data_IF_955755645572
#
_entry.id   IF_955755645572
#
_cell.length_a   1.000
_cell.length_b   1.000
_cell.length_c   1.000
_cell.angle_alpha   90.00
_cell.angle_beta   90.00
_cell.angle_gamma   90.00
#
_symmetry.space_group_name_H-M   'P 1'
#
loop_
_entity.id
_entity.type
_entity.pdbx_description
1 polymer ?
#
# COMPACT_ATOMS: atom_id res chain seq x y z
N UNK A 1 3.67 -4.01 24.51
CA UNK A 1 4.59 -3.62 23.80
C UNK A 1 6.01 -4.67 23.48
N UNK A 2 5.93 -5.60 22.61
CA UNK A 2 6.98 -6.06 22.51
C UNK A 2 8.12 -4.94 22.06
N UNK A 3 9.13 -5.85 22.14
CA UNK A 3 10.97 -5.08 21.42
C UNK A 3 10.58 -4.66 19.80
N UNK A 4 9.50 -5.74 19.20
CA UNK A 4 9.82 -5.81 18.34
C UNK A 4 8.84 -4.73 17.45
N UNK A 5 7.60 -4.76 18.32
CA UNK A 5 7.15 -3.51 18.22
C UNK A 5 7.07 -1.81 18.20
N UNK A 6 8.26 -2.19 19.16
CA UNK A 6 9.02 -0.85 19.73
C UNK A 6 9.61 -0.54 18.69
N UNK A 7 10.27 -1.16 18.20
CA UNK A 7 11.37 -0.58 17.12
C UNK A 7 11.16 -1.10 15.68
N UNK A 8 9.87 -0.98 14.82
CA UNK A 8 9.75 -1.55 14.10
C UNK A 8 10.06 -0.68 13.03
N UNK A 9 10.56 0.51 13.23
CA UNK A 9 10.25 1.57 12.20
C UNK A 9 11.80 1.45 11.76
N UNK A 10 12.72 0.91 12.97
CA UNK A 10 14.51 0.69 12.58
C UNK A 10 14.54 -0.60 11.86
N UNK A 11 13.87 -1.74 12.25
CA UNK A 11 13.91 -2.71 11.40
C UNK A 11 13.32 -2.70 10.04
N UNK A 12 12.33 -1.93 10.08
CA UNK A 12 11.88 -1.98 8.47
C UNK A 12 12.48 -0.72 7.63
N UNK A 13 13.45 0.01 8.32
CA UNK A 13 14.60 1.08 7.39
C UNK A 13 16.02 -0.07 7.40
N UNK A 14 16.22 -0.84 8.35
CA UNK A 14 17.25 -1.57 7.95
C UNK A 14 17.07 -2.72 7.31
N UNK A 15 16.01 -3.74 6.99
CA UNK A 15 15.70 -4.28 5.68
C UNK A 15 15.64 -3.71 4.39
N UNK A 16 15.21 -2.48 4.36
CA UNK A 16 15.19 -1.24 3.10
C UNK A 16 16.48 -1.10 2.20
N UNK A 17 17.41 -0.81 3.95
CA UNK A 17 18.90 -0.73 3.35
C UNK A 17 19.35 -1.89 3.13
N UNK A 18 19.47 -2.85 3.82
CA UNK A 18 20.15 -4.61 3.64
C UNK A 18 19.38 -5.06 2.26
N UNK A 19 18.14 -4.81 2.00
CA UNK A 19 17.92 -4.99 0.62
C UNK A 19 18.26 -4.44 -0.75
N UNK A 20 18.54 -3.17 -0.43
CA UNK A 20 19.32 -2.17 -1.72
C UNK A 20 20.38 -2.29 -1.78
N UNK A 21 21.27 -2.40 -0.45
CA UNK A 21 22.69 -3.12 -0.82
C UNK A 21 23.04 -4.66 -1.55
N UNK A 22 21.90 -5.32 -1.15
CA UNK A 22 22.20 -6.73 -1.15
C UNK A 22 21.76 -6.73 -3.05
N UNK A 23 20.78 -5.94 -3.38
CA UNK A 23 20.21 -5.82 -4.95
C UNK A 23 21.37 -5.63 -5.68
N UNK A 24 22.51 -4.36 -5.06
CA UNK A 24 23.43 -3.91 -6.03
C UNK A 24 24.22 -4.64 -5.79
N UNK A 25 24.66 -5.57 -4.61
CA UNK A 25 25.65 -6.54 -4.81
C UNK A 25 25.73 -7.58 -5.20
N UNK A 26 24.79 -8.20 -5.55
CA UNK A 26 24.03 -9.52 -5.69
C UNK A 26 22.82 -9.09 -7.16
N UNK A 27 23.16 -8.38 -8.16
CA UNK A 27 22.62 -8.21 -9.24
C UNK A 27 21.60 -9.64 -9.76
N UNK A 28 22.72 -10.19 -10.00
CA UNK A 28 22.10 -11.83 -11.06
C UNK A 28 21.16 -13.08 -10.34
N UNK A 29 21.14 -12.16 -8.78
CA UNK A 29 20.22 -13.15 -7.79
C UNK A 29 19.02 -12.67 -7.89
N UNK A 30 19.02 -11.29 -7.68
CA UNK A 30 17.56 -10.21 -8.00
C UNK A 30 16.98 -10.63 -9.39
N UNK A 31 17.85 -10.30 -10.32
CA UNK A 31 17.29 -10.82 -11.52
C UNK A 31 16.95 -11.85 -12.20
N UNK A 32 17.59 -12.85 -11.46
CA UNK A 32 17.04 -14.10 -11.53
C UNK A 32 15.65 -14.45 -10.39
N UNK A 33 16.01 -14.00 -9.92
CA UNK A 33 14.10 -14.29 -8.70
C UNK A 33 13.22 -13.56 -9.73
N UNK A 34 13.45 -12.19 -10.20
CA UNK A 34 12.85 -11.55 -10.93
C UNK A 34 12.23 -11.96 -12.25
N UNK A 35 13.19 -13.18 -12.87
CA UNK A 35 12.86 -13.63 -14.18
C UNK A 35 12.31 -15.15 -13.79
N UNK A 36 11.53 -14.78 -12.63
CA UNK A 36 10.39 -16.17 -12.10
C UNK A 36 9.33 -15.45 -12.34
N UNK A 37 8.66 -15.31 -13.11
CA UNK A 37 7.17 -14.65 -13.33
C UNK A 37 6.68 -15.28 -14.27
N UNK A 38 5.50 -15.57 -14.74
CA UNK A 38 4.38 -16.13 -15.15
C UNK A 38 3.48 -15.16 -15.77
N UNK A 39 3.23 -14.61 -16.84
CA UNK A 39 2.39 -13.74 -17.34
C UNK A 39 2.73 -12.27 -16.87
N UNK A 40 3.60 -11.73 -16.74
CA UNK A 40 4.67 -10.29 -16.16
C UNK A 40 4.14 -10.11 -14.88
N UNK A 41 3.85 -11.33 -13.98
CA UNK A 41 4.08 -11.10 -12.27
C UNK A 41 4.80 -12.16 -11.89
N UNK A 42 5.39 -11.32 -10.65
CA UNK A 42 6.58 -12.36 -10.16
C UNK A 42 6.49 -13.38 -9.04
N UNK A 43 6.30 -14.69 -9.45
CA UNK A 43 5.32 -15.56 -8.55
C UNK A 43 6.03 -15.50 -7.34
N UNK A 44 7.54 -15.35 -6.96
CA UNK A 44 8.01 -15.27 -5.51
C UNK A 44 6.95 -14.00 -4.56
N UNK A 45 6.74 -13.28 -5.17
CA UNK A 45 6.50 -11.60 -4.76
C UNK A 45 5.09 -11.85 -5.12
N UNK A 46 3.96 -12.40 -5.48
CA UNK A 46 2.73 -12.87 -5.60
C UNK A 46 2.33 -13.82 -4.27
N UNK A 47 3.13 -14.60 -4.10
CA UNK A 47 3.24 -15.90 -3.22
C UNK A 47 3.52 -14.75 -1.95
N UNK A 48 4.11 -13.96 -1.38
CA UNK A 48 4.50 -13.30 -0.65
C UNK A 48 3.63 -12.21 -0.08
N UNK A 49 2.54 -11.91 -1.34
CA UNK A 49 1.66 -10.89 -1.21
C UNK A 49 0.12 -11.68 -0.65
N UNK A 50 0.05 -12.81 -1.09
CA UNK A 50 -0.85 -13.79 -0.48
C UNK A 50 -0.78 -14.37 1.02
N UNK A 51 0.49 -14.83 1.08
CA UNK A 51 0.60 -14.84 2.73
C UNK A 51 0.18 -13.90 3.49
N UNK A 52 0.31 -12.41 3.03
CA UNK A 52 -0.13 -11.32 3.97
C UNK A 52 -1.37 -11.19 3.99
N UNK A 53 -2.11 -11.39 2.22
CA UNK A 53 -3.30 -11.10 2.61
C UNK A 53 -4.60 -12.40 3.39
N UNK A 54 -4.06 -13.28 3.35
CA UNK A 54 -4.92 -14.45 3.72
C UNK A 54 -5.31 -14.06 5.28
N UNK A 55 -4.13 -13.98 6.14
CA UNK A 55 -4.64 -13.41 7.86
C UNK A 55 -5.29 -12.41 7.64
N UNK A 56 -5.58 -11.44 6.81
CA UNK A 56 -6.58 -10.35 7.24
C UNK A 56 -7.62 -10.63 6.41
N UNK A 57 -8.17 -11.16 5.40
CA UNK A 57 -8.99 -11.96 5.19
C UNK A 57 -10.35 -12.65 6.07
N UNK A 58 -9.25 -13.57 6.41
CA UNK A 58 -9.79 -14.33 7.88
C UNK A 58 -10.45 -13.60 9.05
N UNK A 59 -10.10 -12.17 9.30
CA UNK A 59 -10.28 -11.35 10.00
C UNK A 59 -11.47 -11.03 10.02
N UNK A 60 -12.02 -10.61 8.49
CA UNK A 60 -12.88 -9.90 8.02
C UNK A 60 -14.60 -10.18 8.56
N UNK A 61 -15.03 -9.63 9.32
CA UNK A 61 -16.57 -10.21 10.17
C UNK A 61 -17.52 -9.37 8.87
N UNK A 62 -18.09 -10.31 8.11
CA UNK A 62 -19.43 -9.83 7.15
C UNK A 62 -20.44 -9.40 7.84
N UNK A 63 -20.90 -10.01 9.17
CA UNK A 63 -22.07 -9.63 9.50
C UNK A 63 -21.59 -8.05 10.06
N UNK A 64 -20.52 -7.34 9.89
CA UNK A 64 -20.51 -6.23 10.30
C UNK A 64 -20.53 -5.07 9.39
N UNK A 65 -20.38 -5.66 7.93
CA UNK A 65 -21.06 -4.98 7.25
C UNK A 65 -22.45 -4.19 6.92
N UNK A 66 -23.40 -4.85 7.24
CA UNK A 66 -24.73 -4.52 7.35
C UNK A 66 -24.78 -3.32 8.64
N UNK A 67 -23.58 -2.73 9.64
CA UNK A 67 -23.56 -1.73 10.61
C UNK A 67 -23.04 -0.45 9.59
N UNK A 68 -22.21 -0.37 8.48
CA UNK A 68 -21.52 0.58 7.45
C UNK A 68 -22.54 1.99 7.64
N UNK A 69 -23.91 1.95 7.69
CA UNK A 69 -24.82 2.78 7.41
C UNK A 69 -24.83 3.74 8.66
N UNK A 70 -24.40 3.32 9.64
CA UNK A 70 -24.71 3.90 11.29
C UNK A 70 -23.44 4.94 11.06
N UNK A 71 -22.44 5.00 9.82
CA UNK A 71 -21.01 5.53 10.43
C UNK A 71 -20.98 6.02 8.82
N UNK A 72 -22.33 6.52 8.09
CA UNK A 72 -22.19 7.42 7.42
C UNK A 72 -21.43 8.58 6.75
N UNK A 73 -21.24 9.42 7.92
CA UNK A 73 -20.73 10.50 7.93
C UNK A 73 -18.86 10.44 7.66
N UNK A 74 -18.69 9.70 8.92
CA UNK A 74 -17.03 9.39 8.81
C UNK A 74 -16.49 8.49 7.44
N UNK A 75 -17.05 7.60 7.02
CA UNK A 75 -17.36 7.10 5.92
C UNK A 75 -16.53 7.81 4.27
N UNK A 76 -17.91 8.47 4.41
CA UNK A 76 -17.85 9.86 3.14
C UNK A 76 -17.09 10.73 3.12
N UNK A 77 -16.20 11.14 4.21
CA UNK A 77 -15.39 12.03 4.50
C UNK A 77 -14.59 11.10 4.17
N UNK A 78 -14.21 10.02 4.17
CA UNK A 78 -12.86 8.81 3.91
C UNK A 78 -13.20 8.45 2.61
N UNK A 79 -14.09 8.44 2.27
CA UNK A 79 -14.30 8.40 0.59
C UNK A 79 -13.82 9.28 -0.26
N UNK A 80 -14.10 10.37 -0.05
CA UNK A 80 -13.84 11.65 -0.17
C UNK A 80 -12.42 12.56 -0.57
N UNK A 81 -11.85 11.86 0.94
CA UNK A 81 -10.20 11.79 1.34
C UNK A 81 -9.47 10.94 0.02
N UNK A 82 -10.03 9.79 -0.08
CA UNK A 82 -9.22 8.40 -0.67
C UNK A 82 -9.48 8.93 -1.74
N UNK A 83 -10.35 9.23 -2.88
CA UNK A 83 -10.59 9.09 -4.34
C UNK A 83 -10.79 10.27 -4.52
N UNK A 84 -10.62 11.45 -4.19
CA UNK A 84 -11.24 12.70 -4.46
C UNK A 84 -9.79 14.07 -4.12
N UNK A 85 -9.28 13.69 -2.78
CA UNK A 85 -8.24 14.08 -2.96
C UNK A 85 -6.09 13.54 -2.86
N UNK A 86 -6.56 12.01 -2.45
CA UNK A 86 -5.22 11.31 -2.70
C UNK A 86 -4.45 11.20 -3.47
N UNK A 87 -5.46 10.73 -4.86
CA UNK A 87 -4.93 10.32 -6.11
C UNK A 87 -4.35 11.72 -6.85
N UNK A 88 -5.42 12.86 -6.88
CA UNK A 88 -4.97 14.15 -7.40
C UNK A 88 -3.63 14.93 -6.27
N UNK A 89 -3.62 15.21 -5.25
CA UNK A 89 -2.59 15.67 -4.49
C UNK A 89 -1.11 14.82 -5.02
N UNK A 90 -1.35 13.10 -5.07
CA UNK A 90 -0.43 12.36 -5.88
C UNK A 90 0.21 12.65 -7.24
N UNK A 91 -1.11 13.06 -8.03
CA UNK A 91 -0.60 13.84 -9.10
C UNK A 91 0.40 14.90 -9.07
N UNK A 92 0.14 15.79 -8.31
CA UNK A 92 0.55 16.88 -8.16
C UNK A 92 2.22 16.83 -7.51
N UNK A 93 2.02 16.23 -6.50
CA UNK A 93 3.17 15.76 -5.70
C UNK A 93 4.34 14.94 -6.80
N UNK A 94 3.64 14.13 -7.73
CA UNK A 94 4.54 13.39 -9.11
C UNK A 94 4.86 14.56 -9.83
N UNK A 95 3.81 15.40 -10.37
CA UNK A 95 4.37 16.19 -11.46
C UNK A 95 5.30 17.10 -10.84
N UNK A 96 5.37 17.48 -9.81
CA UNK A 96 6.27 18.73 -8.97
C UNK A 96 7.56 17.96 -8.46
N UNK A 97 7.78 16.95 -8.05
CA UNK A 97 9.06 16.09 -7.75
C UNK A 97 9.23 15.20 -8.95
N UNK A 98 8.77 14.20 -9.57
CA UNK A 98 9.37 13.58 -10.38
C UNK A 98 9.37 14.31 -11.75
N UNK A 99 8.44 15.06 -12.18
CA UNK A 99 8.42 15.72 -13.63
C UNK A 99 8.94 16.96 -13.30
N UNK A 100 9.09 17.73 -12.68
CA UNK A 100 10.08 19.15 -12.32
C UNK A 100 11.53 19.09 -11.61
N UNK A 101 11.16 18.77 -10.34
CA UNK A 101 12.58 19.12 -9.44
C UNK A 101 13.99 17.84 -9.06
N UNK A 102 13.22 16.45 -9.46
CA UNK A 102 13.99 15.56 -9.60
C UNK A 102 14.28 15.34 -11.17
N UNK A 103 13.61 15.53 -12.15
CA UNK A 103 13.89 15.23 -13.74
C UNK A 103 15.55 15.24 -14.28
N UNK A 104 16.52 15.87 -13.95
CA UNK A 104 17.35 15.80 -14.39
C UNK A 104 18.33 13.96 -13.59
N UNK A 105 17.84 13.76 -12.79
CA UNK A 105 18.36 12.64 -11.84
C UNK A 105 17.49 11.25 -12.45
N UNK A 106 16.93 11.54 -13.21
CA UNK A 106 16.14 10.35 -13.66
C UNK A 106 15.97 10.23 -14.75
N UNK A 107 15.65 8.57 -15.07
CA UNK A 107 15.78 8.08 -17.00
C UNK A 107 14.76 8.90 -17.29
N UNK A 108 14.70 9.80 -18.50
CA UNK A 108 13.92 10.68 -19.34
C UNK A 108 12.71 9.85 -20.07
N UNK A 109 12.56 8.86 -20.32
CA UNK A 109 12.05 7.62 -20.73
C UNK A 109 11.14 6.88 -19.39
N UNK A 110 11.54 6.95 -18.34
CA UNK A 110 10.44 6.87 -17.66
C UNK A 110 9.49 7.42 -16.65
N UNK A 111 9.96 8.70 -16.79
CA UNK A 111 9.11 9.70 -15.66
C UNK A 111 7.31 10.05 -15.80
N UNK A 112 6.79 9.09 -16.98
CA UNK A 112 5.73 9.12 -16.78
C UNK A 112 5.24 8.01 -16.02
N UNK A 113 6.27 6.70 -16.97
CA UNK A 113 5.86 5.53 -15.71
C UNK A 113 6.02 5.63 -14.18
N UNK A 114 6.63 6.36 -13.75
CA UNK A 114 7.27 6.82 -12.16
C UNK A 114 6.03 7.40 -12.14
N UNK A 115 5.54 8.52 -12.42
CA UNK A 115 4.56 9.35 -12.14
C UNK A 115 3.14 8.42 -12.01
N UNK A 116 2.83 8.03 -13.09
CA UNK A 116 1.88 6.47 -13.08
C UNK A 116 1.92 6.07 -12.10
N UNK A 117 2.94 5.21 -11.75
CA UNK A 117 3.59 4.25 -10.18
C UNK A 117 2.78 4.98 -9.23
N UNK A 118 3.40 6.25 -9.00
CA UNK A 118 2.72 6.88 -8.08
C UNK A 118 1.24 7.28 -7.61
N UNK A 119 0.99 7.34 -8.54
CA UNK A 119 -1.42 7.81 -8.89
C UNK A 119 -1.75 6.17 -8.52
N UNK A 120 -1.20 5.15 -9.01
CA UNK A 120 -1.47 4.08 -8.71
C UNK A 120 -1.40 3.59 -7.50
N UNK A 121 -0.33 3.84 -6.50
CA UNK A 121 0.14 3.46 -5.30
C UNK A 121 -0.60 4.53 -4.12
N UNK A 122 -1.21 5.80 -4.78
CA UNK A 122 -1.86 6.28 -3.92
C UNK A 122 -3.52 6.21 -3.82
N UNK A 123 -3.62 5.33 -4.98
CA UNK A 123 -4.90 5.14 -5.40
C UNK A 123 -5.16 3.70 -4.67
N UNK A 124 -4.63 2.93 -4.72
CA UNK A 124 -4.41 1.70 -4.39
C UNK A 124 -4.75 1.78 -2.41
N UNK A 125 -5.79 0.93 -2.26
CA UNK A 125 -6.06 0.70 -0.60
C UNK A 125 -5.66 -0.15 0.34
N UNK A 126 -5.21 0.45 1.44
CA UNK A 126 -4.19 -0.16 2.60
C UNK A 126 -4.68 -0.48 3.57
N UNK A 127 -4.87 -2.15 3.66
CA UNK A 127 -6.14 -2.76 3.97
C UNK A 127 -5.65 -3.20 5.46
N UNK A 128 -4.06 -4.03 5.28
CA UNK A 128 -3.67 -4.31 6.46
C UNK A 128 -2.99 -3.42 7.81
N UNK A 129 -2.50 -2.26 7.03
CA UNK A 129 -1.65 -1.03 8.31
C UNK A 129 -2.81 -0.45 9.01
N UNK A 130 -4.16 -0.06 8.34
CA UNK A 130 -5.40 0.19 8.51
C UNK A 130 -5.85 -0.34 10.08
N UNK A 131 -5.41 -1.69 10.12
CA UNK A 131 -6.12 -2.32 11.12
C UNK A 131 -4.91 -2.42 11.97
N UNK A 132 -3.80 -2.47 12.12
CA UNK A 132 -2.53 -2.01 12.98
C UNK A 132 -2.74 -0.66 13.43
N UNK A 133 -2.75 0.58 13.00
CA UNK A 133 -3.20 1.92 13.22
C UNK A 133 -4.13 1.88 14.49
N UNK A 134 -5.20 1.25 13.38
CA UNK A 134 -6.96 1.59 14.66
C UNK A 134 -6.41 0.87 16.36
N UNK A 135 -5.86 -0.26 15.66
CA UNK A 135 -5.40 -1.33 17.06
C UNK A 135 -4.60 -0.29 17.95
N UNK A 136 -3.44 0.44 17.13
CA UNK A 136 -2.97 0.38 18.27
C UNK A 136 -3.42 2.38 19.02
N UNK A 137 -4.35 3.05 17.94
CA UNK A 137 -5.25 4.09 18.28
C UNK A 137 -6.31 4.00 19.04
N UNK A 138 -6.91 2.37 19.33
CA UNK A 138 -7.93 1.56 20.34
C UNK A 138 -9.33 2.27 19.40
N UNK A 139 -8.97 2.05 18.32
CA UNK A 139 -10.06 2.59 17.42
C UNK A 139 -11.23 1.18 17.34
N UNK A 140 -12.27 1.65 16.98
CA UNK A 140 -13.57 0.50 16.66
C UNK A 140 -13.06 -0.07 15.52
N UNK A 141 -12.81 -1.64 16.00
CA UNK A 141 -12.88 -2.28 14.68
C UNK A 141 -13.73 -2.82 13.42
N UNK A 142 -14.74 -3.02 14.36
CA UNK A 142 -16.16 -3.26 12.85
C UNK A 142 -16.15 -1.73 12.12
N UNK A 143 -15.97 -0.61 12.57
CA UNK A 143 -15.94 0.67 11.99
C UNK A 143 -14.79 0.74 10.29
N UNK A 144 -13.53 0.10 11.21
CA UNK A 144 -12.37 0.35 10.43
C UNK A 144 -12.48 -0.51 9.48
N UNK A 145 -13.38 -2.12 9.63
CA UNK A 145 -13.43 -3.04 9.19
C UNK A 145 -14.26 -2.94 7.64
N UNK A 146 -15.76 -1.97 8.17
CA UNK A 146 -16.47 -1.42 7.20
C UNK A 146 -15.68 -0.82 6.03
N UNK A 147 -15.15 0.03 6.63
CA UNK A 147 -14.32 1.22 5.93
C UNK A 147 -13.23 0.86 4.93
N UNK A 148 -12.45 -0.13 5.21
CA UNK A 148 -11.16 -1.10 4.21
C UNK A 148 -12.17 -1.61 3.25
N UNK A 149 -12.89 -2.68 3.59
CA UNK A 149 -14.03 -3.79 3.34
C UNK A 149 -15.26 -2.42 1.89
N UNK A 150 -15.55 -1.51 2.49
CA UNK A 150 -16.02 -0.37 1.28
C UNK A 150 -14.92 0.22 0.68
N UNK A 151 -14.13 0.63 0.36
CA UNK A 151 -12.71 1.04 0.01
C UNK A 151 -12.71 -0.36 -1.22
N UNK A 152 -12.36 -1.03 -0.78
CA UNK A 152 -12.26 -2.30 -1.38
C UNK A 152 -12.68 -2.49 -2.45
N UNK A 153 -14.40 -2.70 -2.16
CA UNK A 153 -15.75 -2.59 -2.90
C UNK A 153 -15.25 -1.44 -4.05
N UNK A 154 -14.91 -0.36 -3.58
CA UNK A 154 -15.63 0.92 -4.76
C UNK A 154 -14.26 0.79 -5.92
N UNK A 155 -13.00 -0.35 -5.42
CA UNK A 155 -11.72 -0.56 -6.63
C UNK A 155 -11.92 -1.06 -7.40
N UNK A 156 -13.01 -2.25 -7.10
CA UNK A 156 -13.39 -3.36 -7.91
C UNK A 156 -14.46 -2.96 -8.72
N UNK A 157 -15.61 -2.44 -8.65
CA UNK A 157 -16.95 -1.90 -9.22
C UNK A 157 -16.61 -0.57 -9.91
#
# INVERSE_FOLDING_TARGET
MSVFERYLTVWVGLCIVVGVALGHVLPGVFQAIGAVEYANVNIPMAALIWLMIIPMLVRIDFASLGKVGAYWRGIGVTLFVNWAVKPFSMALLGWLFIGYLFRPWLPADQIDSYIAGLIILAAAPCTAMVFVWSNLTRGEPHFTLSQVALNDSIMIV
#
